data_IF_778656680589
#
_entry.id   IF_778656680589
#
_cell.length_a   1.000
_cell.length_b   1.000
_cell.length_c   1.000
_cell.angle_alpha   90.00
_cell.angle_beta   90.00
_cell.angle_gamma   90.00
#
_symmetry.space_group_name_H-M   'P 1'
#
loop_
_entity.id
_entity.type
_entity.pdbx_description
1 polymer ?
#
# COMPACT_ATOMS: atom_id res chain seq x y z
N UNK A 1 -6.77 -1.97 29.09
CA UNK A 1 -7.26 -0.81 29.46
C UNK A 1 -6.46 -0.10 28.35
N UNK A 2 -6.61 -0.74 27.36
CA UNK A 2 -5.85 -0.21 26.16
C UNK A 2 -7.06 -0.39 24.33
N UNK A 3 -8.30 -0.55 24.42
CA UNK A 3 -9.21 -0.56 23.54
C UNK A 3 -10.32 0.81 23.98
N UNK A 4 -9.19 1.79 24.72
CA UNK A 4 -10.60 2.85 25.10
C UNK A 4 -11.02 3.45 23.81
N UNK A 5 -12.15 3.33 23.11
CA UNK A 5 -12.76 3.92 21.91
C UNK A 5 -11.94 4.28 20.80
N UNK A 6 -11.44 3.25 20.03
CA UNK A 6 -11.00 3.69 18.72
C UNK A 6 -12.14 4.34 18.30
N UNK A 7 -12.32 5.83 17.67
CA UNK A 7 -13.43 6.34 17.10
C UNK A 7 -13.61 6.47 15.87
N UNK A 8 -14.96 6.20 15.37
CA UNK A 8 -15.85 5.44 14.79
C UNK A 8 -15.09 5.47 13.48
N UNK A 9 -14.59 6.82 13.23
CA UNK A 9 -14.21 7.66 11.95
C UNK A 9 -12.62 7.10 12.10
N UNK A 10 -11.61 6.82 12.83
CA UNK A 10 -10.55 6.11 12.94
C UNK A 10 -10.64 4.71 12.83
N UNK A 11 -11.87 4.24 13.02
CA UNK A 11 -11.80 2.12 13.17
C UNK A 11 -11.99 2.40 11.24
N UNK A 12 -12.66 3.64 10.53
CA UNK A 12 -13.02 3.42 9.17
C UNK A 12 -11.66 3.89 8.38
N UNK A 13 -10.83 4.32 9.25
CA UNK A 13 -9.45 4.79 8.42
C UNK A 13 -8.95 3.40 8.34
N UNK A 14 -8.52 2.75 9.81
CA UNK A 14 -7.64 1.98 9.88
C UNK A 14 -8.30 0.58 9.23
N UNK A 15 -9.38 0.52 9.06
CA UNK A 15 -10.02 -0.37 8.12
C UNK A 15 -9.00 -0.50 6.72
N UNK A 16 -9.19 0.66 5.98
CA UNK A 16 -8.83 1.16 4.41
C UNK A 16 -7.27 0.99 4.69
N UNK A 17 -6.51 1.36 5.86
CA UNK A 17 -5.18 1.49 5.88
C UNK A 17 -4.61 0.20 5.80
N UNK A 18 -5.08 -0.40 6.15
CA UNK A 18 -4.32 -1.96 7.20
C UNK A 18 -4.91 -2.85 6.30
N UNK A 19 -5.72 -2.83 5.71
CA UNK A 19 -6.08 -3.33 4.46
C UNK A 19 -5.12 -4.41 3.77
N UNK A 20 -3.74 -3.42 2.89
CA UNK A 20 -2.69 -4.49 2.40
C UNK A 20 -2.10 -4.70 3.54
N UNK A 21 -2.17 -5.05 4.74
CA UNK A 21 -1.31 -5.66 5.75
C UNK A 21 -2.37 -7.60 5.77
N UNK A 22 -3.45 -7.21 5.79
CA UNK A 22 -4.56 -8.44 6.09
C UNK A 22 -4.45 -9.07 4.95
N UNK A 23 -4.44 -8.51 3.50
CA UNK A 23 -5.03 -8.85 2.16
C UNK A 23 -3.86 -9.41 1.28
N UNK A 24 -2.64 -9.56 2.36
CA UNK A 24 -1.41 -10.44 2.05
C UNK A 24 -0.60 -9.28 0.73
N UNK A 25 -0.91 -8.48 0.20
CA UNK A 25 -0.19 -7.93 -0.60
C UNK A 25 0.84 -7.38 -0.03
N UNK A 26 0.97 -6.63 0.74
CA UNK A 26 2.52 -6.13 1.11
C UNK A 26 3.30 -6.72 2.22
N UNK A 27 2.80 -8.06 2.30
CA UNK A 27 3.84 -9.04 2.81
C UNK A 27 4.11 -9.58 1.14
N UNK A 28 3.50 -9.73 0.57
CA UNK A 28 4.19 -9.92 -1.33
C UNK A 28 4.92 -8.59 -1.76
N UNK A 29 4.90 -7.48 -1.10
CA UNK A 29 5.77 -6.42 -1.91
C UNK A 29 7.00 -6.74 -1.28
N UNK A 30 7.11 -6.83 -0.19
CA UNK A 30 8.31 -6.65 0.89
C UNK A 30 9.13 -8.16 -0.05
N UNK A 31 8.24 -9.53 -0.16
CA UNK A 31 9.10 -10.21 -0.47
C UNK A 31 9.61 -10.62 -1.91
N UNK A 32 8.92 -9.62 -2.62
CA UNK A 32 9.66 -9.69 -4.28
C UNK A 32 10.11 -8.34 -4.38
N UNK A 33 10.59 -7.68 -3.61
CA UNK A 33 11.21 -6.70 -3.55
C UNK A 33 10.71 -5.35 -4.09
N UNK A 34 9.48 -5.24 -4.11
CA UNK A 34 8.79 -3.86 -4.85
C UNK A 34 9.18 -2.84 -3.61
N UNK A 35 10.00 -2.58 -2.29
CA UNK A 35 9.91 -1.76 -1.57
C UNK A 35 11.71 -2.00 -1.11
N UNK A 36 12.19 -2.36 -2.40
CA UNK A 36 13.74 -2.23 -2.22
C UNK A 36 14.81 -1.19 -2.09
N UNK A 37 14.10 0.05 -2.90
CA UNK A 37 14.59 1.21 -2.92
C UNK A 37 14.14 2.17 -1.93
N UNK A 38 14.80 3.56 -1.83
CA UNK A 38 14.14 4.62 -0.77
C UNK A 38 13.02 4.74 -1.96
N UNK A 39 13.06 5.45 -3.15
CA UNK A 39 12.41 5.26 -3.98
C UNK A 39 10.78 4.93 -4.36
N UNK A 40 11.18 3.28 -3.95
CA UNK A 40 9.92 2.56 -4.11
C UNK A 40 9.68 2.57 -2.91
N UNK A 41 9.95 2.46 -1.43
CA UNK A 41 9.18 2.66 0.04
C UNK A 41 8.45 3.71 -0.39
N UNK A 42 8.92 5.11 -0.61
CA UNK A 42 7.67 6.25 -0.62
C UNK A 42 6.95 6.03 -1.23
N UNK A 43 6.99 5.63 -2.78
CA UNK A 43 5.70 5.18 -3.33
C UNK A 43 4.83 4.57 -2.98
N UNK A 44 5.14 3.24 -2.64
CA UNK A 44 4.36 2.17 -2.18
C UNK A 44 3.38 2.95 -0.59
N UNK A 45 4.26 3.32 0.14
CA UNK A 45 3.40 4.18 0.85
C UNK A 45 2.65 4.76 0.99
N UNK A 46 3.10 5.93 -0.03
CA UNK A 46 1.45 6.91 -0.61
C UNK A 46 0.53 6.70 -1.51
N UNK A 47 1.04 5.49 -2.45
CA UNK A 47 0.35 5.01 -2.88
C UNK A 47 -0.97 3.74 -2.35
N UNK A 48 -0.17 2.62 -2.17
CA UNK A 48 -0.71 1.31 -1.58
C UNK A 48 -1.36 1.45 0.18
N UNK A 49 -1.14 2.55 0.36
CA UNK A 49 -1.60 2.76 2.38
C UNK A 49 -1.52 3.68 1.84
N UNK A 50 -1.56 4.98 1.95
CA UNK A 50 -1.93 6.03 1.42
C UNK A 50 -2.48 7.03 0.28
N UNK A 51 -3.44 6.13 -0.13
CA UNK A 51 -3.92 6.19 -1.55
C UNK A 51 -5.03 7.21 -1.69
N UNK A 52 -5.70 7.33 -2.50
CA UNK A 52 -6.87 8.10 -2.62
C UNK A 52 -8.04 7.66 -1.66
N UNK A 53 -8.20 6.60 -1.89
CA UNK A 53 -9.12 5.52 -0.63
C UNK A 53 -8.60 5.77 0.68
N UNK A 54 -7.69 5.71 1.71
CA UNK A 54 -7.17 6.30 2.62
C UNK A 54 -7.64 7.79 3.15
N UNK A 55 -7.06 9.09 2.15
CA UNK A 55 -7.34 10.08 1.89
C UNK A 55 -8.81 10.13 1.81
N UNK A 56 -9.40 9.69 1.10
CA UNK A 56 -11.05 10.02 0.87
C UNK A 56 -12.10 9.76 2.83
N UNK A 57 -11.49 9.18 2.95
CA UNK A 57 -11.57 8.79 4.88
C UNK A 57 -11.07 9.52 5.43
N UNK A 58 -10.02 10.35 5.62
CA UNK A 58 -9.12 10.85 6.30
C UNK A 58 -10.11 12.06 6.66
N UNK A 59 -10.43 12.65 4.89
CA UNK A 59 -10.96 13.76 4.91
C UNK A 59 -12.73 13.64 5.40
N UNK A 60 -13.31 12.76 4.95
CA UNK A 60 -14.66 12.54 5.71
C UNK A 60 -14.68 12.20 6.96
N UNK A 61 -14.14 11.95 7.30
CA UNK A 61 -13.83 11.85 8.91
C UNK A 61 -13.77 13.18 9.53
N UNK A 62 -12.70 14.02 9.03
CA UNK A 62 -12.24 15.18 9.83
C UNK A 62 -12.66 16.30 9.34
N UNK A 63 -13.37 17.11 10.47
CA UNK A 63 -13.85 19.20 9.77
C UNK A 63 -12.91 19.78 9.41
N UNK A 64 -11.43 19.32 10.57
CA UNK A 64 -10.96 19.85 10.68
C UNK A 64 -8.99 19.62 11.00
N UNK A 65 -8.28 20.10 10.26
CA UNK A 65 -6.75 19.56 10.27
C UNK A 65 -6.31 19.27 11.73
N UNK A 66 -6.99 19.57 13.31
CA UNK A 66 -6.56 18.89 14.41
C UNK A 66 -7.23 17.51 14.94
N UNK A 67 -8.50 17.30 14.33
CA UNK A 67 -9.17 15.79 14.60
C UNK A 67 -8.35 15.23 13.13
N UNK A 68 -8.17 15.46 11.68
CA UNK A 68 -7.29 14.86 10.78
C UNK A 68 -5.79 14.28 11.47
N UNK A 69 -5.70 14.99 12.47
CA UNK A 69 -4.19 14.72 13.54
C UNK A 69 -4.77 13.27 14.12
N UNK A 70 -5.48 14.09 15.02
CA UNK A 70 -6.00 12.64 15.59
C UNK A 70 -6.70 11.48 15.12
N UNK A 71 -7.00 11.56 14.45
CA UNK A 71 -7.51 10.57 13.53
C UNK A 71 -5.83 9.63 13.07
N UNK A 72 -5.22 10.37 12.46
CA UNK A 72 -3.82 9.86 12.10
C UNK A 72 -3.13 9.42 13.61
N UNK A 73 -2.97 9.90 14.57
CA UNK A 73 -2.63 9.60 15.93
C UNK A 73 -2.66 8.21 16.06
N UNK A 74 -4.53 8.11 16.12
CA UNK A 74 -4.92 7.11 16.64
C UNK A 74 -4.69 5.71 15.45
N UNK A 75 -4.57 5.72 14.29
CA UNK A 75 -4.02 4.56 13.37
C UNK A 75 -2.48 4.26 13.41
N UNK A 76 -1.96 4.89 13.21
CA UNK A 76 -0.37 5.06 13.14
C UNK A 76 0.52 3.86 13.80
N UNK A 77 0.32 3.88 14.97
CA UNK A 77 0.53 2.57 15.89
C UNK A 77 0.49 1.70 15.75
N UNK A 78 -1.18 1.51 15.54
CA UNK A 78 -1.56 0.45 14.36
C UNK A 78 -0.90 -0.38 13.76
N UNK A 79 -0.94 0.66 12.44
CA UNK A 79 -0.28 0.63 11.39
C UNK A 79 1.13 -0.18 11.23
N UNK A 80 2.13 1.07 11.80
CA UNK A 80 3.27 0.49 12.62
C UNK A 80 3.42 -1.04 13.32
N UNK A 81 2.45 -1.46 13.69
CA UNK A 81 2.94 -2.90 14.76
C UNK A 81 2.27 -4.33 13.62
N UNK A 82 1.02 -3.50 12.87
CA UNK A 82 0.84 -4.72 12.08
C UNK A 82 1.95 -4.44 10.84
N UNK A 83 2.69 -3.69 10.46
CA UNK A 83 3.70 -3.92 9.40
C UNK A 83 4.90 -4.51 10.05
N UNK A 84 5.04 -4.38 11.11
CA UNK A 84 5.93 -5.12 11.85
C UNK A 84 5.87 -6.37 11.81
N UNK A 85 4.22 -6.78 12.54
CA UNK A 85 4.10 -8.41 12.18
C UNK A 85 4.15 -9.10 10.89
N UNK A 86 3.60 -8.65 9.46
CA UNK A 86 3.94 -8.94 8.95
C UNK A 86 5.30 -8.95 8.29
N UNK A 87 6.35 -8.19 8.61
CA UNK A 87 7.76 -8.37 8.60
C UNK A 87 8.41 -9.46 9.05
N UNK A 88 8.03 -9.75 10.25
CA UNK A 88 8.40 -10.87 11.09
C UNK A 88 7.71 -12.33 10.57
N UNK A 89 6.94 -12.13 9.39
CA UNK A 89 6.32 -13.49 8.97
C UNK A 89 6.37 -13.10 7.44
N UNK A 90 7.07 -12.44 6.99
CA UNK A 90 7.54 -12.11 5.39
C UNK A 90 9.14 -13.33 5.18
N UNK A 91 10.08 -13.70 5.83
CA UNK A 91 10.74 -14.40 5.76
C UNK A 91 10.13 -15.67 5.69
N UNK A 92 9.34 -16.72 6.16
CA UNK A 92 8.40 -18.01 5.97
C UNK A 92 7.43 -17.67 4.80
N UNK A 93 7.21 -16.43 3.94
CA UNK A 93 6.47 -16.29 2.54
C UNK A 93 8.34 -16.87 1.64
N UNK A 94 9.10 -15.90 2.00
CA UNK A 94 10.37 -16.46 0.96
C UNK A 94 10.57 -17.59 0.81
N UNK A 95 10.93 -18.48 2.08
CA UNK A 95 11.60 -19.77 2.39
C UNK A 95 10.32 -20.80 1.90
N UNK A 96 8.90 -20.32 1.77
CA UNK A 96 7.95 -21.48 1.45
C UNK A 96 7.35 -21.09 -0.36
N UNK A 97 7.30 -20.10 -0.77
CA UNK A 97 7.59 -19.71 -1.55
C UNK A 97 8.56 -19.40 -3.03
N UNK A 98 8.19 -19.53 -4.06
CA UNK A 98 9.11 -19.04 -5.70
C UNK A 98 8.54 -17.61 -5.75
N UNK A 99 9.78 -17.04 -5.36
CA UNK A 99 9.56 -15.15 -5.35
C UNK A 99 9.15 -15.51 -6.75
N UNK A 100 9.85 -15.51 -7.68
CA UNK A 100 9.93 -15.61 -8.99
C UNK A 100 7.88 -15.59 -9.62
N UNK A 101 7.71 -17.08 -9.63
CA UNK A 101 6.13 -17.22 -9.58
C UNK A 101 5.30 -16.51 -8.80
N UNK A 102 5.48 -15.85 -7.60
CA UNK A 102 4.97 -14.97 -6.64
C UNK A 102 5.18 -14.02 -7.23
N UNK A 103 6.45 -13.33 -7.81
CA UNK A 103 6.02 -11.96 -8.81
C UNK A 103 4.64 -11.82 -9.54
N UNK A 104 4.68 -12.81 -10.40
CA UNK A 104 3.29 -12.70 -11.57
C UNK A 104 2.35 -12.68 -10.43
N UNK A 105 1.94 -13.02 -9.77
CA UNK A 105 0.78 -13.24 -8.98
C UNK A 105 0.47 -11.72 -7.93
N UNK A 106 1.79 -10.97 -8.13
CA UNK A 106 1.73 -9.79 -7.23
C UNK A 106 1.60 -8.98 -8.40
N UNK A 107 2.37 -8.83 -9.13
CA UNK A 107 2.00 -8.07 -10.57
C UNK A 107 0.59 -7.96 -10.89
N UNK A 108 0.02 -9.40 -10.97
CA UNK A 108 -1.64 -9.75 -11.82
C UNK A 108 -2.61 -8.67 -10.97
N UNK A 109 -2.19 -9.11 -9.59
CA UNK A 109 -2.92 -8.50 -8.11
C UNK A 109 -2.72 -6.76 -8.19
N UNK A 110 -1.98 -6.36 -8.43
CA UNK A 110 -1.07 -5.02 -8.75
C UNK A 110 -1.83 -3.78 -10.05
N UNK A 111 -2.27 -5.08 -10.95
CA UNK A 111 -2.59 -4.45 -12.20
C UNK A 111 -3.99 -4.61 -12.12
N UNK A 112 -4.67 -5.26 -11.54
CA UNK A 112 -5.79 -5.52 -11.07
C UNK A 112 -6.56 -4.32 -10.62
N UNK A 113 -6.08 -3.90 -9.56
CA UNK A 113 -6.20 -2.31 -8.37
C UNK A 113 -6.77 -1.40 -9.63
N UNK A 114 -5.65 -0.94 -10.56
CA UNK A 114 -5.77 0.04 -11.36
C UNK A 114 -6.78 -0.16 -12.80
N UNK A 115 -6.92 -1.61 -13.06
CA UNK A 115 -7.85 -1.61 -14.37
C UNK A 115 -9.37 -1.20 -13.80
N UNK A 116 -9.77 -1.63 -12.22
CA UNK A 116 -11.04 -1.56 -11.71
C UNK A 116 -10.87 -0.33 -11.84
N UNK A 117 -10.14 0.37 -11.42
CA UNK A 117 -10.58 2.01 -11.18
C UNK A 117 -10.66 2.75 -12.52
N UNK A 118 -10.29 2.24 -13.93
CA UNK A 118 -10.58 2.86 -14.89
C UNK A 118 -12.09 2.07 -15.86
N UNK A 119 -12.70 0.90 -14.71
CA UNK A 119 -14.04 0.24 -15.11
C UNK A 119 -14.05 -0.54 -16.54
N UNK A 120 -12.76 -0.98 -16.11
CA UNK A 120 -12.67 -2.40 -17.12
C UNK A 120 -13.35 -3.93 -17.02
N UNK A 121 -13.97 -3.96 -17.36
CA UNK A 121 -15.71 -5.44 -17.22
C UNK A 121 -13.97 -6.51 -17.03
N UNK A 122 -13.50 -6.81 -17.55
CA UNK A 122 -12.33 -7.81 -17.50
C UNK A 122 -12.22 -7.74 -16.28
N UNK A 123 -11.68 -7.05 -15.36
CA UNK A 123 -11.10 -6.68 -14.93
C UNK A 123 -11.93 -7.15 -13.24
N UNK A 124 -13.49 -6.66 -13.36
CA UNK A 124 -14.18 -6.84 -12.55
C UNK A 124 -14.21 -8.29 -11.51
N UNK A 125 -14.02 -9.16 -12.60
CA UNK A 125 -14.15 -10.58 -12.61
C UNK A 125 -12.91 -10.87 -11.65
N UNK A 126 -11.89 -10.31 -11.78
CA UNK A 126 -10.90 -10.81 -11.01
C UNK A 126 -10.79 -10.41 -9.56
N UNK A 127 -10.94 -11.41 -8.60
CA UNK A 127 -10.64 -11.04 -7.22
C UNK A 127 -9.30 -10.43 -6.27
N UNK A 128 -8.71 -9.91 -6.02
CA UNK A 128 -7.27 -9.37 -5.97
C UNK A 128 -7.00 -10.39 -4.73
N UNK A 129 -7.60 -10.71 -3.67
CA UNK A 129 -7.17 -12.05 -2.92
C UNK A 129 -7.54 -12.98 -3.54
N UNK A 130 -8.36 -13.18 -4.49
CA UNK A 130 -8.50 -15.15 -5.05
C UNK A 130 -6.50 -14.99 -6.34
N UNK A 131 -6.25 -13.77 -6.87
CA UNK A 131 -5.30 -13.67 -7.72
C UNK A 131 -3.95 -13.93 -6.69
N UNK A 132 -3.85 -13.61 -5.60
CA UNK A 132 -3.02 -13.15 -4.21
C UNK A 132 -2.56 -14.85 -4.16
N UNK A 133 -3.79 -15.20 -3.28
CA UNK A 133 -3.95 -16.88 -2.78
C UNK A 133 -3.95 -17.64 -3.90
N UNK A 134 -4.21 -17.74 -4.89
CA UNK A 134 -3.85 -18.45 -6.37
C UNK A 134 -2.69 -18.73 -6.46
N UNK A 135 -1.72 -17.31 -6.38
CA UNK A 135 -0.44 -17.46 -6.68
C UNK A 135 0.43 -18.03 -6.03
N UNK A 136 0.10 -17.83 -4.74
CA UNK A 136 0.81 -18.49 -3.48
C UNK A 136 0.46 -19.78 -3.51
N UNK A 137 -0.60 -20.30 -3.65
CA UNK A 137 -0.54 -21.75 -4.31
C UNK A 137 0.25 -22.57 -5.17
N UNK A 138 0.30 -21.53 -6.18
CA UNK A 138 0.71 -22.09 -7.32
C UNK A 138 2.26 -21.69 -6.88
N UNK A 139 2.89 -20.92 -6.58
CA UNK A 139 4.27 -20.98 -5.85
C UNK A 139 5.10 -21.59 -4.74
N UNK A 140 3.80 -22.90 -4.15
CA UNK A 140 4.48 -23.48 -2.94
C UNK A 140 5.69 -24.30 -3.63
N UNK A 141 6.70 -24.16 -2.86
CA UNK A 141 8.49 -25.29 -2.88
C UNK A 141 8.09 -26.18 -2.10
N UNK A 142 8.54 -27.79 -2.65
CA UNK A 142 8.52 -28.44 -1.50
C UNK A 142 9.71 -28.42 -0.61
N UNK A 143 9.72 -28.71 0.77
CA UNK A 143 10.86 -28.79 1.47
C UNK A 143 11.47 -27.44 1.78
N UNK A 144 10.78 -26.54 2.10
CA UNK A 144 11.18 -25.44 3.26
C UNK A 144 11.74 -25.45 4.19
N UNK A 145 12.69 -24.80 4.84
CA UNK A 145 13.66 -24.72 6.04
C UNK A 145 13.30 -23.29 6.46
N UNK A 146 12.37 -23.56 8.07
CA UNK A 146 12.56 -22.39 8.13
C UNK A 146 13.44 -21.71 9.09
N UNK A 147 13.84 -20.53 8.64
CA UNK A 147 14.48 -19.62 9.43
C UNK A 147 13.59 -18.03 9.71
N UNK A 148 14.01 -17.21 10.69
CA UNK A 148 13.80 -15.99 10.83
C UNK A 148 14.82 -15.55 10.63
N UNK A 149 14.24 -13.73 10.13
CA UNK A 149 15.09 -12.96 9.44
C UNK A 149 14.25 -11.64 10.19
N UNK A 150 15.10 -10.57 10.21
CA UNK A 150 15.09 -9.51 9.85
C UNK A 150 14.80 -8.50 8.86
N UNK A 151 15.40 -9.13 7.93
CA UNK A 151 15.62 -8.36 6.68
C UNK A 151 14.28 -7.25 6.23
N UNK A 152 13.13 -8.15 6.44
CA UNK A 152 12.18 -7.25 6.25
C UNK A 152 11.29 -6.29 6.73
N UNK A 153 11.80 -5.65 7.82
CA UNK A 153 11.86 -4.91 9.12
C UNK A 153 12.16 -3.96 8.93
N UNK A 154 13.17 -3.60 8.22
CA UNK A 154 13.83 -1.68 8.20
C UNK A 154 12.77 -1.32 6.96
N UNK A 155 12.22 -2.32 5.78
CA UNK A 155 11.82 -2.12 4.55
C UNK A 155 9.82 -1.78 4.99
N UNK A 156 9.29 -2.32 5.84
CA UNK A 156 8.45 -2.48 6.52
C UNK A 156 7.99 -0.90 7.01
N UNK A 157 8.87 -1.38 8.20
CA UNK A 157 8.73 -0.04 9.13
C UNK A 157 8.90 1.38 8.44
N UNK A 158 9.84 1.54 7.05
CA UNK A 158 10.08 2.54 6.18
C UNK A 158 9.21 3.02 5.92
N UNK A 159 8.39 2.07 4.76
CA UNK A 159 7.35 2.11 4.10
C UNK A 159 6.15 2.48 4.77
N UNK A 160 5.42 1.69 5.84
CA UNK A 160 4.59 2.24 6.87
C UNK A 160 4.90 4.09 7.39
N UNK A 161 5.83 3.84 8.09
CA UNK A 161 6.30 5.51 8.48
C UNK A 161 6.11 6.59 6.98
N UNK A 162 6.09 6.13 6.14
CA UNK A 162 6.06 6.87 4.77
C UNK A 162 4.86 7.20 4.21
N UNK A 163 4.00 6.27 4.67
CA UNK A 163 2.07 6.06 4.79
C UNK A 163 2.06 7.21 5.72
N UNK A 164 2.41 6.93 6.95
CA UNK A 164 1.34 7.44 8.23
C UNK A 164 2.50 9.42 7.92
N UNK A 165 3.57 9.76 7.11
CA UNK A 165 4.20 10.79 6.87
C UNK A 165 3.22 11.54 5.91
N UNK A 166 3.09 10.42 4.65
CA UNK A 166 1.90 11.33 4.10
C UNK A 166 0.34 11.86 4.24
N UNK A 167 0.06 10.62 5.20
CA UNK A 167 -1.10 11.45 6.24
C UNK A 167 -1.23 12.10 6.84
N UNK A 168 -0.16 12.28 7.81
CA UNK A 168 0.00 13.93 8.14
C UNK A 168 0.57 15.19 7.74
N UNK A 169 0.76 14.85 6.11
CA UNK A 169 1.05 15.85 4.85
C UNK A 169 -0.37 16.35 5.00
N UNK A 170 -0.74 14.47 4.26
CA UNK A 170 -2.56 15.53 4.25
C UNK A 170 -3.73 15.98 4.77
N UNK A 171 -3.24 15.63 6.37
CA UNK A 171 -3.78 16.14 7.50
C UNK A 171 -3.35 17.47 7.80
N UNK A 172 -2.28 18.42 7.16
CA UNK A 172 -2.41 19.89 6.98
C UNK A 172 -2.87 20.64 5.58
N UNK A 173 -3.46 19.57 4.75
CA UNK A 173 -3.80 20.11 3.73
C UNK A 173 -5.47 19.88 3.33
N UNK A 174 -6.19 21.12 3.80
CA UNK A 174 -7.45 21.18 3.71
C UNK A 174 -7.43 20.00 2.58
N UNK A 175 -9.04 19.74 2.41
CA UNK A 175 -9.55 18.84 1.53
C UNK A 175 -10.16 19.73 0.22
N UNK A 176 -10.90 20.61 0.47
CA UNK A 176 -10.90 21.86 -0.77
C UNK A 176 -9.71 21.87 -1.82
N UNK A 177 -8.47 21.90 -1.16
CA UNK A 177 -7.16 22.11 -1.75
C UNK A 177 -6.77 20.89 -2.80
N UNK A 178 -7.28 19.96 -2.39
CA UNK A 178 -6.93 18.52 -3.29
C UNK A 178 -8.30 18.03 -3.75
N UNK A 179 -7.65 17.72 -4.94
CA UNK A 179 -8.33 16.85 -5.97
C UNK A 179 -8.04 15.17 -5.82
N UNK A 180 -8.59 14.52 -4.88
CA UNK A 180 -8.71 12.93 -4.56
C UNK A 180 -9.01 12.67 -6.32
N UNK A 181 -9.23 13.25 -7.32
CA UNK A 181 -9.29 12.38 -9.14
C UNK A 181 -8.09 12.23 -9.56
N UNK A 182 -7.07 13.56 -9.51
CA UNK A 182 -6.03 13.48 -9.89
C UNK A 182 -4.77 12.08 -8.95
N UNK A 183 -5.38 12.43 -7.46
CA UNK A 183 -4.60 11.27 -6.32
C UNK A 183 -4.60 10.03 -6.87
N UNK A 184 -5.74 9.24 -7.26
CA UNK A 184 -6.22 8.18 -7.59
C UNK A 184 -6.22 7.51 -8.92
N UNK A 185 -6.03 8.69 -9.71
CA UNK A 185 -5.44 8.26 -11.34
C UNK A 185 -3.98 8.27 -11.14
N UNK A 186 -3.17 8.91 -10.39
CA UNK A 186 -1.46 8.98 -10.15
C UNK A 186 -1.36 7.90 -9.65
N UNK A 187 -2.11 7.16 -8.54
CA UNK A 187 -2.09 5.80 -7.80
C UNK A 187 -1.87 5.26 -9.01
N UNK A 188 -3.32 4.91 -9.51
CA UNK A 188 -3.42 4.15 -10.68
C UNK A 188 -2.35 3.34 -12.12
N UNK A 189 -1.71 4.61 -12.42
CA UNK A 189 -0.74 4.78 -13.27
C UNK A 189 0.45 4.26 -12.25
N UNK A 190 0.72 4.24 -11.66
CA UNK A 190 1.86 3.90 -10.49
C UNK A 190 1.58 2.54 -9.82
N UNK A 191 0.53 2.15 -9.77
CA UNK A 191 0.42 0.45 -9.60
C UNK A 191 0.91 0.02 -10.38
N UNK A 192 0.11 0.58 -11.74
CA UNK A 192 0.89 -0.14 -13.31
C UNK A 192 2.22 0.02 -13.90
N UNK A 193 2.90 0.81 -12.89
CA UNK A 193 3.99 0.67 -13.04
C UNK A 193 5.09 -0.46 -12.60
N UNK A 194 4.61 -0.23 -10.63
CA UNK A 194 4.96 -1.19 -10.02
C UNK A 194 4.87 -2.56 -10.60
N UNK A 195 3.32 -2.73 -11.24
CA UNK A 195 2.88 -4.28 -11.88
C UNK A 195 4.35 -4.47 -13.14
N UNK A 196 4.11 -3.67 -14.05
CA UNK A 196 5.20 -3.94 -14.99
C UNK A 196 6.57 -4.44 -14.60
N UNK A 197 7.19 -3.73 -13.51
CA UNK A 197 8.47 -3.94 -13.02
C UNK A 197 8.21 -5.87 -12.25
N UNK A 198 7.32 -5.93 -11.67
CA UNK A 198 6.94 -7.26 -11.57
C UNK A 198 6.97 -7.87 -12.48
N UNK A 199 6.41 -7.95 -13.60
CA UNK A 199 6.23 -8.72 -14.82
C UNK A 199 7.51 -8.99 -15.27
N UNK A 200 9.20 -8.09 -14.99
CA UNK A 200 10.75 -7.94 -15.47
C UNK A 200 10.81 -6.91 -16.52
N UNK A 201 9.83 -6.02 -16.63
CA UNK A 201 9.95 -5.02 -17.55
C UNK A 201 10.84 -3.96 -16.40
N UNK A 202 11.99 -3.69 -17.63
CA UNK A 202 13.13 -2.83 -16.93
C UNK A 202 12.39 -1.43 -16.70
N UNK A 203 11.93 -1.22 -15.51
CA UNK A 203 11.30 0.49 -14.94
C UNK A 203 12.39 1.09 -14.04
N UNK A 204 12.41 2.22 -14.71
CA UNK A 204 13.78 3.03 -13.71
C UNK A 204 12.88 3.24 -12.39
N UNK A 205 13.45 2.73 -11.04
CA UNK A 205 13.23 3.09 -9.51
C UNK A 205 12.72 4.38 -9.36
N UNK A 206 12.94 5.41 -10.20
CA UNK A 206 12.66 7.00 -9.65
C UNK A 206 10.90 7.08 -10.39
N UNK A 207 10.90 6.40 -11.74
CA UNK A 207 9.42 6.59 -12.42
C UNK A 207 8.47 6.88 -11.37
N UNK A 208 7.75 5.39 -10.68
CA UNK A 208 6.76 5.62 -9.83
C UNK A 208 6.91 6.72 -9.34
N UNK A 209 8.28 7.37 -8.39
CA UNK A 209 7.70 8.18 -7.20
C UNK A 209 7.51 10.02 -8.25
N UNK A 210 7.76 9.88 -9.43
CA UNK A 210 8.33 11.27 -9.98
C UNK A 210 6.60 10.96 -10.80
N UNK A 211 6.29 10.10 -11.08
CA UNK A 211 4.90 10.03 -11.73
C UNK A 211 3.75 10.47 -10.29
N UNK A 212 3.81 10.13 -9.27
CA UNK A 212 2.95 10.32 -8.11
C UNK A 212 3.35 11.77 -7.25
N UNK A 213 4.56 12.29 -7.74
CA UNK A 213 4.96 13.46 -7.82
C UNK A 213 3.72 14.95 -8.35
N UNK A 214 3.73 14.33 -9.71
CA UNK A 214 3.13 14.85 -10.72
C UNK A 214 2.07 15.07 -10.64
N UNK A 215 1.43 13.61 -10.15
CA UNK A 215 -0.29 13.51 -9.60
C UNK A 215 -0.29 14.36 -8.32
N UNK A 216 0.56 14.45 -7.50
CA UNK A 216 0.50 15.26 -6.52
C UNK A 216 0.14 16.59 -6.60
N UNK A 217 1.17 17.36 -7.71
CA UNK A 217 1.36 19.14 -7.99
C UNK A 217 0.17 19.15 -8.93
N UNK A 218 -0.63 18.02 -9.64
CA UNK A 218 -1.96 17.93 -10.43
C UNK A 218 -3.07 18.59 -9.54
N UNK A 219 -3.15 17.25 -8.48
CA UNK A 219 -4.19 17.66 -7.17
C UNK A 219 -3.97 18.66 -6.45
N UNK A 220 -3.20 19.36 -6.96
CA UNK A 220 -3.27 21.13 -5.72
C UNK A 220 -4.03 21.79 -6.02
N UNK A 221 -4.88 22.11 -6.19
CA UNK A 221 -5.64 23.03 -6.20
C UNK A 221 -5.43 24.52 -5.27
N UNK A 222 -5.36 25.31 -6.38
CA UNK A 222 -5.00 26.99 -5.94
C UNK A 222 -6.24 28.10 -5.86
N UNK A 223 -7.45 27.23 -5.63
CA UNK A 223 -8.17 28.11 -5.87
C UNK A 223 -9.41 28.61 -4.71
#
# INVERSE_FOLDING_TARGET
>A
MVLEKIDDGAQRLLLVLCLPLIDGVFATLLVTGAVSTFSDIITVGLTVFTGAGALAVLYSESENSSEAFSLVNQVAPVLLAGALIVALIAPVFDQIFNISRLKYAAGLALLTIPAKLVDIELAEKFSVPAIVVTGMFLSLRSGATLSLSLEYVLPALLTSTAAIGGLYLASYLSRDNISLRYIRGGGAVVLTVISASLFGYDVPSNLGLALFMVSLALSYNRG
#
